data_IF_514017647389
#
_entry.id   IF_514017647389
#
_cell.length_a   1.000
_cell.length_b   1.000
_cell.length_c   1.000
_cell.angle_alpha   90.00
_cell.angle_beta   90.00
_cell.angle_gamma   90.00
#
_symmetry.space_group_name_H-M   'P 1'
#
loop_
_entity.id
_entity.type
_entity.pdbx_description
1 polymer ?
#
# COMPACT_ATOMS: atom_id res chain seq x y z
N UNK A 1 -25.37 -11.45 1.79
CA UNK A 1 -24.23 -11.72 2.73
C UNK A 1 -23.53 -10.14 2.64
N UNK A 2 -23.03 -9.82 3.94
CA UNK A 2 -22.52 -8.38 4.04
C UNK A 2 -21.20 -8.61 3.57
N UNK A 3 -20.69 -7.63 2.62
CA UNK A 3 -19.50 -7.71 1.86
C UNK A 3 -18.07 -7.00 2.90
N UNK A 4 -17.34 -7.94 3.06
CA UNK A 4 -15.80 -7.87 3.82
C UNK A 4 -15.37 -6.34 3.20
N UNK A 5 -15.16 -5.60 4.08
CA UNK A 5 -14.26 -4.31 3.77
C UNK A 5 -12.89 -4.77 3.89
N UNK A 6 -11.67 -4.63 2.99
CA UNK A 6 -10.96 -4.73 2.95
C UNK A 6 -9.96 -3.40 3.14
N UNK A 7 -9.09 -3.24 4.26
CA UNK A 7 -8.61 -1.82 4.84
C UNK A 7 -7.04 -1.98 4.01
N UNK A 8 -6.77 -0.97 2.94
CA UNK A 8 -5.51 -1.34 2.46
C UNK A 8 -4.64 0.35 3.42
N UNK A 9 -3.55 -0.18 4.16
CA UNK A 9 -3.10 1.07 4.72
C UNK A 9 -1.38 1.16 3.92
N UNK A 10 -0.96 2.44 3.78
CA UNK A 10 0.22 2.77 2.89
C UNK A 10 1.18 3.38 3.71
N UNK A 11 2.16 2.98 4.11
CA UNK A 11 3.06 2.97 4.84
C UNK A 11 4.55 4.10 4.40
N UNK A 12 5.00 4.76 4.82
CA UNK A 12 6.42 5.66 4.62
C UNK A 12 7.52 5.38 5.52
N UNK A 13 7.89 4.24 5.67
CA UNK A 13 8.90 3.47 7.19
C UNK A 13 7.63 3.12 8.26
N UNK A 14 7.48 3.71 9.00
CA UNK A 14 6.88 3.57 10.07
C UNK A 14 5.15 4.01 10.55
N UNK A 15 5.24 5.30 9.08
CA UNK A 15 4.46 6.60 9.64
C UNK A 15 3.42 6.03 8.48
N UNK A 16 2.12 5.67 8.98
CA UNK A 16 0.58 5.60 8.00
C UNK A 16 0.38 6.89 7.18
N UNK A 17 0.60 7.23 5.62
CA UNK A 17 0.37 8.31 4.80
C UNK A 17 -1.05 7.83 3.89
N UNK A 18 -1.30 6.51 4.24
CA UNK A 18 -3.03 6.47 3.56
C UNK A 18 -3.62 5.53 3.47
N UNK A 19 -4.89 4.98 4.03
CA UNK A 19 -6.08 4.83 4.01
C UNK A 19 -6.90 4.38 2.65
N UNK A 20 -7.23 2.97 2.90
CA UNK A 20 -7.80 2.68 1.57
C UNK A 20 -8.80 1.94 1.23
N UNK A 21 -10.02 1.67 1.68
CA UNK A 21 -11.15 0.99 1.69
C UNK A 21 -11.95 0.17 0.30
N UNK A 22 -11.86 -1.21 0.26
CA UNK A 22 -12.35 -2.14 -0.88
C UNK A 22 -13.21 -2.98 -0.68
N UNK A 23 -14.40 -3.42 -1.12
CA UNK A 23 -14.45 -5.06 -1.10
C UNK A 23 -14.14 -6.02 -2.05
N UNK A 24 -12.60 -5.89 -2.53
CA UNK A 24 -11.75 -7.19 -3.15
C UNK A 24 -10.21 -6.76 -2.75
N UNK A 25 -9.65 -7.50 -2.98
CA UNK A 25 -8.15 -7.36 -2.39
C UNK A 25 -7.72 -6.70 -3.74
N UNK A 26 -6.63 -5.42 -3.57
CA UNK A 26 -6.22 -5.05 -5.03
C UNK A 26 -4.62 -5.58 -5.03
N UNK A 27 -4.62 -5.76 -6.59
CA UNK A 27 -3.34 -6.49 -6.71
C UNK A 27 -2.46 -5.39 -6.53
N UNK A 28 -0.61 -5.90 -7.07
CA UNK A 28 0.29 -4.74 -6.79
C UNK A 28 0.51 -3.52 -7.65
N UNK A 29 -0.22 -3.81 -8.70
CA UNK A 29 -0.40 -2.89 -9.41
C UNK A 29 -0.91 -1.66 -9.16
N UNK A 30 -2.41 -1.60 -8.89
CA UNK A 30 -3.26 -0.95 -8.10
C UNK A 30 -2.60 -0.27 -6.70
N UNK A 31 -2.00 -1.37 -5.98
CA UNK A 31 -1.72 -0.62 -5.38
C UNK A 31 -0.22 0.33 -5.32
N UNK A 32 0.69 0.21 -6.25
CA UNK A 32 1.59 0.89 -7.01
C UNK A 32 0.87 2.05 -7.63
N UNK A 33 -0.45 2.36 -8.20
CA UNK A 33 -0.69 3.36 -8.43
C UNK A 33 -1.15 4.38 -7.58
N UNK A 34 -1.70 3.77 -6.88
CA UNK A 34 -2.30 4.08 -5.63
C UNK A 34 -1.62 5.26 -4.40
N UNK A 35 -0.17 4.25 -4.47
CA UNK A 35 0.95 5.11 -3.98
C UNK A 35 1.28 6.21 -4.88
N UNK A 36 1.11 6.29 -5.86
CA UNK A 36 1.95 7.31 -6.81
C UNK A 36 1.03 8.18 -6.21
N UNK A 37 -0.37 8.18 -6.27
CA UNK A 37 -1.15 9.07 -5.60
C UNK A 37 -0.65 10.01 -4.62
N UNK A 38 -0.53 8.97 -3.62
CA UNK A 38 -0.21 9.90 -2.50
C UNK A 38 0.86 10.79 -2.41
N UNK A 39 1.79 10.43 -2.89
CA UNK A 39 2.93 11.19 -3.86
C UNK A 39 2.74 12.55 -4.59
N UNK A 40 1.76 11.91 -4.82
CA UNK A 40 1.15 13.33 -6.20
C UNK A 40 0.89 14.44 -4.99
N UNK A 41 -0.60 13.80 -4.08
CA UNK A 41 -1.16 14.61 -3.43
C UNK A 41 -0.29 14.96 -2.11
N UNK A 42 0.74 14.36 -1.82
CA UNK A 42 2.11 14.74 -0.85
C UNK A 42 2.31 14.56 0.17
N UNK A 43 1.36 12.95 0.66
CA UNK A 43 1.13 12.83 1.68
C UNK A 43 2.15 11.98 2.48
N UNK A 44 3.18 11.53 1.44
CA UNK A 44 4.19 10.95 1.57
C UNK A 44 4.47 9.46 0.12
N UNK A 45 5.91 8.64 0.43
CA UNK A 45 5.98 7.98 -0.62
C UNK A 45 6.42 6.70 -0.54
N UNK A 46 4.91 5.99 -0.09
CA UNK A 46 4.92 4.73 0.17
C UNK A 46 5.99 3.12 0.15
N UNK A 47 6.86 2.91 1.08
CA UNK A 47 7.10 1.52 0.36
C UNK A 47 6.89 0.28 0.73
N UNK A 48 5.65 0.56 1.58
CA UNK A 48 5.24 -0.88 2.59
C UNK A 48 3.43 -0.54 2.44
N UNK A 49 2.74 -1.53 2.21
CA UNK A 49 1.09 -1.95 1.99
C UNK A 49 0.95 -2.86 2.94
N UNK A 50 -0.03 -2.69 4.17
CA UNK A 50 -0.43 -3.85 4.59
C UNK A 50 -2.09 -3.60 4.68
N UNK A 51 -3.00 -4.72 4.20
CA UNK A 51 -4.38 -4.94 4.42
C UNK A 51 -4.88 -5.90 5.69
N UNK A 52 -6.42 -5.38 5.85
CA UNK A 52 -7.19 -6.11 6.83
C UNK A 52 -7.08 -7.55 6.46
N UNK A 53 -6.56 -8.24 5.70
CA UNK A 53 -6.49 -9.65 5.83
C UNK A 53 -5.24 -10.11 6.07
N UNK A 54 -4.13 -9.43 6.60
CA UNK A 54 -2.92 -9.75 7.55
C UNK A 54 -2.23 -9.62 5.81
N UNK A 55 -2.03 -9.30 4.71
CA UNK A 55 -1.25 -9.51 3.69
C UNK A 55 -0.23 -7.88 3.56
N UNK A 56 1.27 -8.48 3.49
CA UNK A 56 1.98 -7.28 3.60
C UNK A 56 2.50 -7.43 1.89
N UNK A 57 2.85 -5.68 1.50
CA UNK A 57 3.20 -5.89 0.17
C UNK A 57 4.52 -4.65 0.13
N UNK A 58 5.33 -5.05 0.17
CA UNK A 58 6.64 -3.85 -0.57
C UNK A 58 6.49 -3.25 -2.23
N UNK A 59 6.06 -1.77 -1.99
CA UNK A 59 6.23 -1.50 -3.43
C UNK A 59 7.68 -1.01 -4.29
N UNK A 60 8.68 -0.97 -3.50
CA UNK A 60 9.77 -0.43 -3.25
C UNK A 60 10.63 -1.81 -3.99
N UNK A 61 11.19 -2.34 -4.56
CA UNK A 61 12.07 -3.53 -4.97
C UNK A 61 13.53 -2.90 -3.57
N UNK A 62 13.46 -3.70 -2.59
CA UNK A 62 14.49 -3.77 -1.91
C UNK A 62 16.07 -4.07 -3.21
N UNK A 63 16.74 -2.54 -2.48
CA UNK A 63 17.53 -1.77 -3.38
C UNK A 63 18.71 -3.43 -3.51
N UNK A 64 19.14 -4.15 -4.38
CA UNK A 64 19.49 -4.85 -4.76
C UNK A 64 21.05 -4.55 -3.76
N UNK A 65 21.50 -5.18 -3.52
CA UNK A 65 22.99 -4.98 -2.68
C UNK A 65 23.62 -5.77 -4.13
N UNK A 66 24.09 -5.09 -4.93
CA UNK A 66 25.28 -5.51 -5.22
C UNK A 66 26.85 -5.73 -4.98
N UNK A 67 26.79 -6.84 -4.04
CA UNK A 67 28.20 -7.15 -3.55
C UNK A 67 28.61 -7.53 -5.20
#
# INVERSE_FOLDING_TARGET
MAKTVIVHRFYEGEKCVLMSEWFEPMNVEQLKERAQRAIEWGYGDPDIVTDSTGRLVRLKEDGEEQQ
#
